data_IF_685203992285
#
_entry.id   IF_685203992285
#
_cell.length_a   1.000
_cell.length_b   1.000
_cell.length_c   1.000
_cell.angle_alpha   90.00
_cell.angle_beta   90.00
_cell.angle_gamma   90.00
#
_symmetry.space_group_name_H-M   'P 1'
#
loop_
_entity.id
_entity.type
_entity.pdbx_description
1 polymer ?
#
# COMPACT_ATOMS: atom_id res chain seq x y z
N UNK A 1 0.57 16.99 64.78
CA UNK A 1 0.62 16.08 64.13
C UNK A 1 0.60 16.50 62.41
N UNK A 2 0.87 15.64 61.60
CA UNK A 2 1.24 15.77 60.09
C UNK A 2 2.43 16.18 59.80
N UNK A 3 3.74 15.18 60.14
CA UNK A 3 4.79 15.24 59.18
C UNK A 3 5.19 14.02 58.65
N UNK A 4 4.49 13.31 58.70
CA UNK A 4 4.25 11.80 58.02
C UNK A 4 4.71 11.97 55.93
N UNK A 5 3.29 12.54 55.57
CA UNK A 5 3.34 12.84 54.08
C UNK A 5 4.19 13.21 53.33
N UNK A 6 4.93 14.41 54.05
CA UNK A 6 6.24 15.04 53.11
C UNK A 6 7.10 14.26 52.57
N UNK A 7 7.80 13.55 53.47
CA UNK A 7 8.65 12.64 53.21
C UNK A 7 8.45 11.61 52.57
N UNK A 8 7.37 10.85 52.22
CA UNK A 8 7.02 9.92 51.42
C UNK A 8 7.11 10.65 50.13
N UNK A 9 6.17 11.75 49.56
CA UNK A 9 5.97 11.72 48.61
C UNK A 9 7.69 12.84 48.29
N UNK A 10 8.56 12.92 48.68
CA UNK A 10 9.85 13.48 48.46
C UNK A 10 10.86 12.26 47.78
N UNK A 11 10.63 11.28 48.23
CA UNK A 11 11.03 10.62 48.07
C UNK A 11 10.59 9.62 46.85
N UNK A 12 9.22 9.47 47.34
CA UNK A 12 8.54 8.77 45.58
C UNK A 12 9.16 9.82 44.28
N UNK A 13 8.79 11.32 44.13
CA UNK A 13 9.40 11.81 43.46
C UNK A 13 10.93 11.41 42.81
N UNK A 14 11.70 11.40 44.33
CA UNK A 14 13.35 11.36 44.05
C UNK A 14 13.72 9.53 43.08
N UNK A 15 12.73 9.09 43.66
CA UNK A 15 12.90 7.50 42.75
C UNK A 15 12.56 7.90 41.00
N UNK A 16 11.52 8.30 40.98
CA UNK A 16 10.83 8.59 39.82
C UNK A 16 11.59 9.47 38.36
N UNK A 17 12.33 10.34 38.94
CA UNK A 17 13.84 11.33 38.64
C UNK A 17 14.66 10.47 38.25
N UNK A 18 15.46 9.66 39.42
CA UNK A 18 16.81 8.51 39.30
C UNK A 18 16.07 7.63 38.32
N UNK A 19 14.97 6.96 38.06
CA UNK A 19 14.64 6.04 37.18
C UNK A 19 15.00 6.75 35.49
N UNK A 20 13.63 8.35 35.14
CA UNK A 20 14.31 8.77 34.61
C UNK A 20 15.63 9.05 33.84
N UNK A 21 16.42 9.10 34.27
CA UNK A 21 17.69 10.01 33.99
C UNK A 21 18.60 8.43 33.50
N UNK A 22 18.21 7.41 34.15
CA UNK A 22 18.92 5.44 33.89
C UNK A 22 18.51 5.61 32.57
N UNK A 23 17.37 6.21 31.99
CA UNK A 23 16.44 5.87 30.56
C UNK A 23 17.44 6.62 29.71
N UNK A 24 17.81 7.50 30.12
CA UNK A 24 18.35 8.21 28.51
C UNK A 24 19.87 8.49 28.36
N UNK A 25 20.50 6.94 29.04
CA UNK A 25 22.00 7.19 29.23
C UNK A 25 22.21 6.00 28.12
N UNK A 26 21.02 4.85 27.80
CA UNK A 26 21.37 3.79 27.20
C UNK A 26 21.15 3.84 25.68
N UNK A 27 21.06 4.73 25.04
CA UNK A 27 21.08 4.98 23.42
C UNK A 27 21.62 6.04 22.48
N UNK A 28 23.12 5.69 22.85
CA UNK A 28 23.96 6.26 21.89
C UNK A 28 25.52 5.16 21.87
N UNK A 29 25.30 4.06 21.16
CA UNK A 29 26.46 3.09 20.26
C UNK A 29 25.99 3.12 18.94
N UNK A 30 27.51 3.54 18.60
CA UNK A 30 27.75 3.90 16.48
C UNK A 30 28.41 2.22 16.74
N UNK A 31 28.32 2.38 15.07
CA UNK A 31 28.92 1.86 13.83
C UNK A 31 28.42 1.60 12.77
N UNK A 32 28.20 2.55 11.81
CA UNK A 32 29.57 2.55 10.27
C UNK A 32 29.53 1.27 9.20
N UNK A 33 29.23 0.88 8.37
CA UNK A 33 29.40 0.21 7.26
C UNK A 33 30.07 0.50 6.04
N UNK A 34 31.20 -0.14 5.76
CA UNK A 34 32.68 0.47 4.91
C UNK A 34 32.11 -0.49 3.48
N UNK A 35 32.52 0.64 2.54
CA UNK A 35 32.21 0.10 1.22
C UNK A 35 32.90 -1.50 0.32
N UNK A 36 32.43 -1.05 -0.93
CA UNK A 36 32.87 -1.78 -1.83
C UNK A 36 33.38 -3.15 -2.39
N UNK A 37 33.55 -3.32 -4.07
CA UNK A 37 33.61 -2.69 -5.03
C UNK A 37 32.56 -3.43 -5.98
N UNK A 38 32.74 -2.84 -7.37
CA UNK A 38 32.11 -2.94 -9.10
C UNK A 38 32.57 -3.99 -9.50
N UNK A 39 31.67 -4.74 -10.45
CA UNK A 39 32.39 -4.66 -12.07
C UNK A 39 32.49 -5.82 -11.92
N UNK A 40 32.90 -6.32 -13.97
CA UNK A 40 32.04 -5.38 -14.81
C UNK A 40 31.28 -6.64 -15.90
N UNK A 41 30.60 -5.67 -16.68
CA UNK A 41 29.83 -6.20 -18.02
C UNK A 41 30.51 -7.20 -18.95
N UNK A 42 29.64 -7.69 -19.81
CA UNK A 42 29.84 -7.32 -21.37
C UNK A 42 28.77 -8.29 -22.08
N UNK A 43 27.87 -7.82 -23.01
CA UNK A 43 27.64 -8.30 -24.44
C UNK A 43 27.69 -9.71 -25.03
N UNK A 44 27.19 -9.54 -26.20
CA UNK A 44 26.05 -9.22 -27.63
C UNK A 44 25.82 -10.28 -28.39
N UNK A 45 25.08 -9.27 -28.86
CA UNK A 45 24.65 -9.84 -30.51
C UNK A 45 23.96 -11.33 -30.32
N UNK A 46 22.98 -11.96 -31.06
CA UNK A 46 22.81 -11.47 -33.08
C UNK A 46 21.60 -11.66 -33.17
N UNK A 47 21.16 -10.61 -33.95
CA UNK A 47 19.58 -10.69 -34.80
C UNK A 47 20.32 -11.21 -36.28
N UNK A 48 19.72 -12.02 -37.04
CA UNK A 48 19.94 -11.76 -38.47
C UNK A 48 18.08 -12.56 -38.76
N UNK A 49 17.19 -11.30 -39.19
CA UNK A 49 16.30 -11.17 -40.96
C UNK A 49 15.72 -12.64 -41.37
N UNK A 50 14.64 -12.38 -41.30
CA UNK A 50 13.24 -12.18 -42.37
C UNK A 50 13.82 -12.82 -43.64
N UNK A 51 13.49 -13.85 -43.97
CA UNK A 51 12.88 -14.21 -45.40
C UNK A 51 11.16 -14.44 -44.81
N UNK A 52 10.98 -14.37 -46.48
CA UNK A 52 9.37 -14.83 -46.86
C UNK A 52 9.33 -15.72 -47.62
N UNK A 53 8.86 -16.77 -47.35
CA UNK A 53 7.76 -17.80 -48.53
C UNK A 53 6.51 -17.82 -47.86
N UNK A 54 5.65 -17.92 -48.83
CA UNK A 54 3.82 -17.96 -48.52
C UNK A 54 4.13 -19.04 -49.61
N UNK A 55 3.55 -20.47 -49.41
CA UNK A 55 2.80 -20.90 -50.29
C UNK A 55 1.10 -21.32 -49.43
N UNK A 56 0.25 -20.89 -50.24
CA UNK A 56 -1.32 -21.53 -50.26
C UNK A 56 -1.68 -22.70 -49.88
N UNK A 57 -2.07 -23.64 -49.46
CA UNK A 57 -2.44 -25.10 -49.21
C UNK A 57 -3.81 -25.55 -48.36
N UNK A 58 -5.03 -25.20 -49.06
CA UNK A 58 -5.86 -25.31 -48.08
C UNK A 58 -6.28 -26.74 -47.55
N UNK A 59 -6.79 -26.83 -45.93
CA UNK A 59 -7.45 -28.18 -45.66
C UNK A 59 -7.03 -29.34 -45.28
N UNK A 60 -6.38 -29.58 -44.11
CA UNK A 60 -7.64 -31.13 -43.51
C UNK A 60 -7.72 -29.74 -42.10
N UNK A 61 -8.79 -31.00 -41.25
CA UNK A 61 -9.03 -30.03 -39.96
C UNK A 61 -9.24 -31.55 -39.60
N UNK A 62 -8.64 -31.60 -38.21
CA UNK A 62 -8.56 -32.28 -36.77
C UNK A 62 -8.39 -31.73 -35.60
N UNK A 63 -8.97 -32.15 -34.89
CA UNK A 63 -8.93 -31.27 -33.32
C UNK A 63 -7.86 -31.44 -32.10
N UNK A 64 -7.08 -30.78 -32.08
CA UNK A 64 -6.26 -30.61 -31.03
C UNK A 64 -6.89 -29.33 -30.13
N UNK A 65 -7.80 -29.76 -29.31
CA UNK A 65 -7.90 -29.32 -27.97
C UNK A 65 -7.00 -29.20 -27.08
N UNK A 66 -5.60 -28.34 -27.36
CA UNK A 66 -5.02 -28.10 -26.28
C UNK A 66 -5.74 -26.81 -25.72
N UNK A 67 -6.08 -27.07 -24.61
CA UNK A 67 -5.76 -25.45 -23.86
C UNK A 67 -4.93 -25.33 -22.92
N UNK A 68 -4.09 -24.34 -23.98
CA UNK A 68 -3.22 -23.57 -23.31
C UNK A 68 -3.89 -23.18 -21.94
N UNK A 69 -2.70 -23.73 -20.67
CA UNK A 69 -3.48 -23.12 -19.43
C UNK A 69 -2.63 -22.11 -19.06
N UNK A 70 -1.94 -21.07 -20.39
CA UNK A 70 -1.69 -19.65 -20.04
C UNK A 70 -2.44 -18.71 -19.76
N UNK A 71 -1.92 -18.41 -18.57
CA UNK A 71 -3.03 -17.50 -18.28
C UNK A 71 -2.86 -15.82 -19.28
N UNK A 72 -4.31 -15.54 -20.05
CA UNK A 72 -4.39 -14.86 -20.73
C UNK A 72 -4.56 -13.50 -19.94
N UNK A 73 -3.30 -12.60 -20.39
CA UNK A 73 -3.18 -11.43 -19.91
C UNK A 73 -4.30 -10.41 -20.45
N UNK A 74 -4.94 -9.83 -19.66
CA UNK A 74 -6.04 -8.53 -20.04
C UNK A 74 -5.99 -7.62 -19.48
N UNK A 75 -6.74 -6.27 -19.99
CA UNK A 75 -6.52 -5.25 -18.88
C UNK A 75 -7.74 -5.41 -18.01
N UNK A 76 -7.44 -4.94 -16.78
CA UNK A 76 -8.63 -4.88 -15.25
C UNK A 76 -8.86 -3.92 -15.59
N UNK A 77 -10.64 -4.38 -15.69
CA UNK A 77 -11.32 -2.72 -15.65
C UNK A 77 -11.52 -2.10 -14.15
N UNK A 78 -10.55 -1.31 -13.94
CA UNK A 78 -10.18 -0.13 -13.47
C UNK A 78 -11.42 0.61 -13.18
N UNK A 79 -12.52 0.91 -13.01
CA UNK A 79 -13.34 2.00 -12.66
C UNK A 79 -12.92 2.74 -11.76
N UNK A 80 -12.26 4.24 -12.06
CA UNK A 80 -12.12 5.22 -11.56
C UNK A 80 -12.76 6.37 -11.40
N UNK A 81 -12.95 6.89 -9.83
CA UNK A 81 -13.83 7.86 -9.30
C UNK A 81 -13.56 9.39 -10.09
N UNK A 82 -14.68 9.98 -10.09
CA UNK A 82 -15.01 11.05 -11.38
C UNK A 82 -14.71 12.35 -10.03
N UNK A 83 -13.69 12.89 -10.52
CA UNK A 83 -12.85 14.17 -9.75
C UNK A 83 -14.02 15.03 -9.22
N UNK A 84 -14.00 15.24 -7.97
CA UNK A 84 -15.20 15.97 -7.47
C UNK A 84 -14.06 17.33 -6.32
N UNK A 85 -13.05 17.58 -6.55
CA UNK A 85 -12.52 18.78 -6.42
C UNK A 85 -13.13 19.66 -6.39
N UNK A 86 -13.71 20.54 -5.13
CA UNK A 86 -14.40 21.53 -4.78
C UNK A 86 -13.58 22.27 -4.48
N UNK A 87 -13.86 23.77 -4.39
CA UNK A 87 -13.05 24.66 -3.84
C UNK A 87 -11.68 25.44 -4.86
N UNK A 88 -10.95 26.66 -4.24
CA UNK A 88 -9.84 27.21 -5.26
C UNK A 88 -8.96 26.29 -4.75
N UNK A 89 -7.77 25.77 -5.61
CA UNK A 89 -6.60 25.01 -5.81
C UNK A 89 -5.77 25.54 -4.47
N UNK A 90 -5.49 24.90 -3.69
CA UNK A 90 -4.41 25.16 -2.76
C UNK A 90 -2.91 25.41 -3.58
N UNK A 91 -2.09 26.56 -3.41
CA UNK A 91 -0.72 25.99 -3.54
C UNK A 91 0.46 25.89 -2.54
N UNK A 92 0.62 23.99 -2.43
CA UNK A 92 1.19 23.71 -1.56
C UNK A 92 2.33 23.20 -1.91
N UNK A 93 3.06 23.75 -1.51
CA UNK A 93 4.56 23.36 -1.80
C UNK A 93 5.26 22.30 -0.90
N UNK A 94 5.37 21.20 -0.91
CA UNK A 94 6.22 20.27 -0.19
C UNK A 94 7.23 19.89 -1.24
N UNK A 95 8.57 18.99 -0.38
CA UNK A 95 9.66 18.26 -1.38
C UNK A 95 8.61 17.07 -1.67
N UNK A 96 8.84 16.67 -3.15
CA UNK A 96 8.95 15.97 -3.65
C UNK A 96 7.14 15.41 -3.72
N UNK A 97 7.10 16.47 -3.84
CA UNK A 97 5.38 16.58 -4.65
C UNK A 97 5.43 16.09 -5.47
N UNK A 98 4.89 15.08 -6.24
CA UNK A 98 4.45 14.59 -7.30
C UNK A 98 3.06 15.60 -8.40
N UNK A 99 3.39 15.88 -9.54
CA UNK A 99 2.60 16.50 -10.20
C UNK A 99 1.26 15.92 -10.63
N UNK A 100 -0.03 16.20 -10.80
CA UNK A 100 -0.52 15.39 -11.17
C UNK A 100 -0.66 15.26 -12.69
N UNK A 101 -1.15 13.54 -12.65
CA UNK A 101 -0.91 13.39 -14.10
C UNK A 101 -1.20 13.63 -15.47
N UNK A 102 -2.43 14.48 -15.23
CA UNK A 102 -3.15 15.04 -15.83
C UNK A 102 -3.45 14.00 -17.64
N UNK A 103 -3.47 12.50 -17.31
CA UNK A 103 -3.94 12.05 -18.45
C UNK A 103 -4.49 10.73 -17.68
N UNK A 104 -5.42 10.31 -17.77
CA UNK A 104 -5.93 9.19 -17.22
C UNK A 104 -4.29 7.73 -17.50
N UNK A 105 -4.42 6.96 -16.48
CA UNK A 105 -3.71 6.16 -15.78
C UNK A 105 -3.70 4.99 -17.06
N UNK A 106 -2.51 4.74 -17.45
CA UNK A 106 -2.10 3.63 -18.55
C UNK A 106 -3.02 2.04 -17.66
N UNK A 107 -3.59 1.45 -18.93
CA UNK A 107 -4.43 0.23 -18.09
C UNK A 107 -3.53 -0.57 -17.36
N UNK A 108 -3.70 -1.50 -16.83
CA UNK A 108 -3.21 -2.68 -15.82
C UNK A 108 -3.77 -3.92 -16.47
N UNK A 109 -2.45 -4.94 -16.87
CA UNK A 109 -2.53 -6.04 -17.05
C UNK A 109 -2.58 -7.14 -15.89
N UNK A 110 -3.67 -8.11 -15.87
CA UNK A 110 -3.68 -9.11 -14.95
C UNK A 110 -4.26 -10.40 -15.70
N UNK A 111 -3.93 -11.72 -15.10
CA UNK A 111 -4.62 -12.48 -15.81
C UNK A 111 -6.33 -12.35 -15.35
N UNK A 112 -6.64 -13.41 -16.70
CA UNK A 112 -8.17 -12.76 -16.99
C UNK A 112 -8.84 -14.09 -16.15
N UNK A 113 -10.21 -12.65 -15.35
CA UNK A 113 -10.84 -13.68 -14.15
C UNK A 113 -10.31 -12.76 -12.91
N UNK A 114 -9.41 -11.89 -12.94
CA UNK A 114 -8.27 -11.22 -11.48
C UNK A 114 -9.95 -10.52 -10.67
N UNK A 115 -10.55 -10.08 -9.74
CA UNK A 115 -11.38 -9.53 -9.44
C UNK A 115 -10.79 -8.96 -8.10
N UNK A 116 -12.06 -7.93 -6.98
CA UNK A 116 -11.47 -7.78 -6.13
C UNK A 116 -11.45 -8.41 -4.77
N UNK A 117 -10.87 -9.07 -4.73
CA UNK A 117 -10.33 -10.18 -3.56
C UNK A 117 -10.75 -9.28 -2.33
N UNK A 118 -10.59 -8.13 -1.92
CA UNK A 118 -11.34 -7.46 -0.75
C UNK A 118 -12.43 -6.47 -0.27
N UNK A 119 -13.37 -7.42 -1.79
CA UNK A 119 -14.42 -6.52 -1.70
C UNK A 119 -15.72 -6.96 -0.57
N UNK A 120 -16.37 -6.51 0.54
CA UNK A 120 -16.93 -6.18 1.91
C UNK A 120 -16.17 -7.69 2.64
N UNK A 121 -14.96 -7.43 2.50
CA UNK A 121 -14.08 -8.36 3.18
C UNK A 121 -13.92 -7.44 4.82
N UNK A 122 -13.88 -7.92 5.75
CA UNK A 122 -13.36 -7.55 7.53
C UNK A 122 -12.45 -6.87 7.16
N UNK A 123 -12.56 -5.15 8.18
CA UNK A 123 -11.56 -4.62 7.77
C UNK A 123 -11.23 -4.64 10.00
N UNK A 124 -9.95 -4.38 10.29
CA UNK A 124 -9.83 -3.43 11.26
C UNK A 124 -8.77 -2.31 11.24
N UNK A 125 -8.82 -1.61 12.12
CA UNK A 125 -8.08 -0.41 12.27
C UNK A 125 -7.35 -0.28 13.28
N UNK A 126 -6.39 0.80 13.74
CA UNK A 126 -6.09 1.63 14.95
C UNK A 126 -6.79 2.17 15.43
N UNK A 127 -7.75 2.80 14.64
CA UNK A 127 -8.95 3.43 15.07
C UNK A 127 -10.17 2.85 14.75
N UNK A 128 -10.69 2.57 15.79
CA UNK A 128 -12.00 1.72 15.72
C UNK A 128 -13.13 2.75 15.79
N UNK A 129 -12.81 3.95 15.95
CA UNK A 129 -14.61 5.22 16.08
C UNK A 129 -13.59 6.20 15.22
N UNK A 130 -13.29 5.87 13.50
CA UNK A 130 -12.94 6.74 12.78
C UNK A 130 -13.86 8.63 13.05
N UNK A 131 -12.94 9.55 13.37
CA UNK A 131 -13.56 10.94 12.84
C UNK A 131 -14.83 11.00 11.79
N UNK A 132 -14.36 10.10 10.47
CA UNK A 132 -15.69 10.19 9.43
C UNK A 132 -16.26 8.52 9.26
N UNK A 133 -17.11 8.56 8.79
CA UNK A 133 -17.10 7.09 8.36
C UNK A 133 -17.08 5.78 9.03
N UNK A 134 -17.15 4.52 8.71
CA UNK A 134 -16.96 3.62 9.38
C UNK A 134 -16.26 3.20 8.69
N UNK A 135 -15.42 1.82 9.23
CA UNK A 135 -14.46 1.09 8.61
C UNK A 135 -14.42 0.19 7.50
N UNK A 136 -15.52 0.04 7.64
CA UNK A 136 -16.68 -1.31 6.93
C UNK A 136 -16.65 -0.81 5.67
N UNK A 137 -16.70 0.61 5.73
CA UNK A 137 -16.79 1.51 4.12
C UNK A 137 -15.27 1.41 3.29
N UNK A 138 -14.15 0.91 4.11
CA UNK A 138 -12.96 0.56 3.31
C UNK A 138 -13.20 -0.11 1.39
N UNK A 139 -13.52 -1.40 2.13
CA UNK A 139 -14.07 -2.70 1.50
C UNK A 139 -15.33 -2.43 0.25
N UNK A 140 -16.39 -1.42 0.92
CA UNK A 140 -17.61 -1.13 0.32
C UNK A 140 -18.02 -0.87 -1.13
N UNK A 141 -17.07 -0.92 -1.98
CA UNK A 141 -16.71 -0.58 -3.39
C UNK A 141 -16.98 0.88 -3.71
N UNK A 142 -17.88 1.51 -3.23
CA UNK A 142 -18.39 2.84 -3.09
C UNK A 142 -16.40 3.90 -3.38
N UNK A 143 -16.62 4.77 -3.95
CA UNK A 143 -15.36 5.13 -4.85
C UNK A 143 -15.61 6.79 -4.47
N UNK A 144 -16.67 7.08 -4.34
CA UNK A 144 -16.90 8.36 -4.40
C UNK A 144 -16.57 9.46 -3.07
N UNK A 145 -16.76 10.88 -3.43
CA UNK A 145 -16.08 11.97 -2.53
C UNK A 145 -17.25 12.36 -1.55
N UNK A 146 -18.31 11.98 -1.92
CA UNK A 146 -19.49 12.92 -1.23
C UNK A 146 -19.38 12.46 0.46
N UNK A 147 -20.72 13.61 1.04
CA UNK A 147 -20.38 12.84 2.55
C UNK A 147 -20.96 11.62 2.84
N UNK A 148 -20.27 10.97 3.41
CA UNK A 148 -20.29 9.20 4.03
C UNK A 148 -19.94 8.16 2.35
N UNK A 149 -19.03 8.36 2.09
CA UNK A 149 -18.52 7.97 0.96
C UNK A 149 -16.50 7.54 1.05
N UNK A 150 -16.36 8.14 2.68
CA UNK A 150 -15.08 8.07 3.16
C UNK A 150 -14.98 7.92 4.32
N UNK A 151 -13.65 7.37 4.64
CA UNK A 151 -13.27 7.47 6.14
C UNK A 151 -12.08 8.37 6.92
N UNK A 152 -12.36 9.20 7.53
CA UNK A 152 -11.28 9.65 8.21
C UNK A 152 -10.43 9.31 9.57
N UNK A 153 -9.56 8.82 9.61
CA UNK A 153 -9.15 8.25 10.81
C UNK A 153 -8.10 9.42 11.34
N UNK A 154 -7.92 8.79 12.74
CA UNK A 154 -7.86 10.04 13.50
C UNK A 154 -6.44 10.39 13.67
N UNK A 155 -5.54 11.23 14.00
CA UNK A 155 -4.04 11.87 13.43
C UNK A 155 -3.07 10.64 13.95
N UNK A 156 -1.54 11.14 13.87
CA UNK A 156 -0.69 10.08 13.91
C UNK A 156 -0.75 9.17 13.03
N UNK A 157 0.38 7.63 12.76
CA UNK A 157 0.34 6.87 11.92
C UNK A 157 -0.97 5.94 12.36
N UNK A 158 -1.62 5.67 11.25
CA UNK A 158 -3.01 5.03 11.58
C UNK A 158 -2.36 3.82 10.55
N UNK A 159 -3.16 2.30 11.54
CA UNK A 159 -2.58 1.50 9.71
C UNK A 159 -4.72 0.87 9.57
N UNK A 160 -4.66 0.83 8.59
CA UNK A 160 -5.81 -0.53 8.40
C UNK A 160 -5.27 -2.17 8.11
N UNK A 161 -6.42 -3.18 8.12
CA UNK A 161 -5.81 -4.12 8.36
C UNK A 161 -7.58 -4.90 6.85
N UNK A 162 -7.42 -5.41 6.14
CA UNK A 162 -8.25 -6.20 5.30
C UNK A 162 -7.86 -7.65 5.45
N UNK A 163 -9.23 -9.02 5.97
CA UNK A 163 -8.66 -9.82 6.05
C UNK A 163 -9.22 -10.38 4.97
N UNK A 164 -8.66 -11.18 3.70
CA UNK A 164 -8.89 -11.58 2.83
C UNK A 164 -9.66 -12.88 2.94
N UNK A 165 -9.98 -13.42 4.25
CA UNK A 165 -10.56 -14.77 4.35
C UNK A 165 -9.66 -15.90 3.41
N UNK A 166 -8.82 -15.45 2.83
CA UNK A 166 -8.23 -17.16 2.01
C UNK A 166 -6.54 -16.32 1.28
N UNK A 167 -5.80 -17.19 0.80
CA UNK A 167 -4.61 -17.40 0.03
C UNK A 167 -4.86 -16.73 -1.31
N UNK A 168 -4.64 -15.58 -1.76
CA UNK A 168 -4.97 -14.71 -3.05
C UNK A 168 -3.45 -15.04 -4.02
N UNK A 169 -3.33 -14.94 -5.08
CA UNK A 169 -2.04 -14.17 -5.35
C UNK A 169 -2.55 -13.16 -6.03
N UNK A 170 -1.83 -11.98 -5.59
CA UNK A 170 -2.35 -10.82 -5.55
C UNK A 170 -1.54 -9.94 -6.30
N UNK A 171 -2.25 -9.75 -7.74
CA UNK A 171 -1.76 -8.90 -8.76
C UNK A 171 -1.20 -7.22 -8.63
N UNK A 172 -2.24 -6.78 -8.13
CA UNK A 172 -2.64 -5.07 -7.97
C UNK A 172 -3.08 -4.66 -6.58
N UNK A 173 -2.67 -3.59 -6.13
CA UNK A 173 -3.26 -3.04 -4.93
C UNK A 173 -3.77 -1.58 -5.12
N UNK A 174 -5.11 -0.74 -4.82
CA UNK A 174 -5.70 0.06 -5.17
C UNK A 174 -5.79 0.83 -4.19
N UNK A 175 -5.21 1.68 -4.00
CA UNK A 175 -5.96 3.04 -2.69
C UNK A 175 -6.72 4.03 -3.37
N UNK A 176 -7.61 4.10 -2.59
CA UNK A 176 -7.98 5.89 -3.25
C UNK A 176 -8.04 6.72 -1.64
N UNK A 177 -7.47 7.94 -2.07
CA UNK A 177 -7.39 9.29 -1.24
C UNK A 177 -8.52 9.73 -1.71
N UNK A 178 -8.75 10.57 -0.61
CA UNK A 178 -9.91 11.29 -0.65
C UNK A 178 -9.78 12.77 -1.98
N UNK A 179 -11.12 12.91 -2.68
CA UNK A 179 -10.76 13.98 -3.75
C UNK A 179 -11.51 14.62 -4.04
N UNK A 180 -12.21 15.16 -3.20
CA UNK A 180 -13.44 16.34 -2.77
C UNK A 180 -12.40 17.60 -2.70
N UNK A 181 -10.98 17.23 -2.15
CA UNK A 181 -10.04 18.61 -2.30
C UNK A 181 -9.18 17.82 -2.21
N UNK A 182 -7.81 18.56 -3.03
CA UNK A 182 -6.29 18.22 -3.17
C UNK A 182 -6.12 18.14 -1.75
N UNK A 183 -5.08 17.06 -1.34
CA UNK A 183 -5.01 16.54 0.17
C UNK A 183 -3.01 16.06 -0.58
N UNK A 184 -2.49 16.07 0.31
CA UNK A 184 -0.96 15.77 0.40
C UNK A 184 -0.87 14.76 1.58
N UNK A 185 -0.61 13.09 0.83
CA UNK A 185 -0.18 11.90 1.65
C UNK A 185 1.35 11.78 1.88
N UNK A 186 1.99 12.22 2.64
CA UNK A 186 3.35 12.01 2.89
C UNK A 186 3.53 10.45 2.67
N UNK A 187 2.97 9.45 3.41
CA UNK A 187 3.51 8.30 3.37
C UNK A 187 2.66 6.95 3.44
N UNK A 188 2.64 6.39 2.42
CA UNK A 188 1.73 4.89 2.43
C UNK A 188 2.47 3.59 2.16
N UNK A 189 2.25 2.90 3.66
CA UNK A 189 2.80 1.06 3.58
C UNK A 189 1.94 0.44 3.24
N UNK A 190 2.29 -0.35 2.17
CA UNK A 190 1.38 -1.24 1.52
C UNK A 190 2.11 -2.93 2.43
N UNK A 191 1.53 -3.76 3.10
CA UNK A 191 2.02 -5.22 3.55
C UNK A 191 0.77 -6.03 3.66
N UNK A 192 1.81 -7.70 3.34
CA UNK A 192 0.63 -8.30 3.20
C UNK A 192 1.60 -9.77 4.19
N UNK A 193 0.52 -10.59 4.43
CA UNK A 193 1.05 -11.61 5.34
C UNK A 193 0.07 -12.61 5.10
N UNK A 194 0.73 -13.83 5.85
CA UNK A 194 -0.22 -15.07 5.80
C UNK A 194 -0.75 -14.95 7.17
N UNK A 195 0.14 -14.33 7.81
CA UNK A 195 -0.35 -14.30 9.66
C UNK A 195 -1.28 -13.54 9.81
N UNK A 196 -2.09 -13.50 10.50
CA UNK A 196 -3.09 -12.58 11.04
C UNK A 196 -2.76 -11.64 12.14
N UNK A 197 -1.68 -11.92 12.48
CA UNK A 197 -1.00 -10.90 13.47
C UNK A 197 0.13 -10.38 13.30
N UNK A 198 0.37 -10.58 11.41
CA UNK A 198 1.79 -9.83 11.08
C UNK A 198 2.94 -10.45 11.65
N UNK A 199 2.85 -10.83 12.41
CA UNK A 199 4.28 -11.98 12.88
C UNK A 199 5.49 -12.31 12.52
N UNK A 200 5.16 -12.90 11.26
CA UNK A 200 6.22 -14.04 10.25
C UNK A 200 5.28 -13.55 9.30
N UNK A 201 6.31 -13.80 7.61
CA UNK A 201 5.80 -14.17 6.26
C UNK A 201 5.55 -12.59 5.78
N UNK A 202 5.62 -11.61 6.87
CA UNK A 202 5.04 -10.02 5.97
C UNK A 202 5.73 -9.20 5.05
N UNK A 203 5.52 -9.11 3.99
CA UNK A 203 6.24 -8.39 2.31
C UNK A 203 5.19 -7.38 2.32
N UNK A 204 6.65 -6.34 2.28
CA UNK A 204 6.34 -5.14 2.12
C UNK A 204 6.00 -4.59 0.52
N UNK A 205 4.97 -4.99 0.10
CA UNK A 205 5.00 -4.36 -1.49
C UNK A 205 4.93 -3.03 -2.09
N UNK A 206 5.20 -1.95 -0.90
CA UNK A 206 5.24 -0.28 -1.23
C UNK A 206 5.37 0.25 -0.19
N UNK A 207 6.54 1.51 -0.07
CA UNK A 207 7.33 2.61 0.78
C UNK A 207 7.31 3.58 0.08
#
# INVERSE_FOLDING_TARGET
MRKKGLNSIVKVSVCVLIAMVLLVSASCKQSEEEARPEGPEQKTAEEPEKSVSEPTVKKVEQPVSEVSNTPKWVPIPIELPKPMFVGTPQDTKVVNLEKPLGKPRPPFYAPAGTKNAAFEKPVTSTDELPIIGEIEMITDGDKEAADGSYVELGPFQQQVTIDLEAEYNIYAVLVWHYHKAARVYFDVVVQVANDPDFVTDVTTLFN
#
